data_IF_138480658521
#
_entry.id   IF_138480658521
#
_cell.length_a   1.000
_cell.length_b   1.000
_cell.length_c   1.000
_cell.angle_alpha   90.00
_cell.angle_beta   90.00
_cell.angle_gamma   90.00
#
_symmetry.space_group_name_H-M   'P 1'
#
loop_
_entity.id
_entity.type
_entity.pdbx_description
1 polymer ?
#
# COMPACT_ATOMS: atom_id res chain seq x y z
N UNK A 1 -1.90 -50.61 -25.87
CA UNK A 1 -1.82 -51.09 -25.29
C UNK A 1 0.16 -50.58 -24.94
N UNK A 2 0.49 -49.70 -23.81
CA UNK A 2 1.76 -49.70 -23.50
C UNK A 2 1.61 -49.20 -22.18
N UNK A 3 2.31 -49.86 -21.48
CA UNK A 3 2.90 -50.20 -20.17
C UNK A 3 4.27 -49.88 -19.97
N UNK A 4 4.65 -48.85 -18.85
CA UNK A 4 5.90 -48.69 -18.06
C UNK A 4 5.74 -47.75 -16.94
N UNK A 5 6.34 -48.91 -16.26
CA UNK A 5 5.95 -47.86 -14.66
C UNK A 5 7.28 -47.41 -14.22
N UNK A 6 7.31 -46.42 -14.05
CA UNK A 6 8.55 -45.53 -13.66
C UNK A 6 8.12 -44.98 -11.57
N UNK A 7 9.33 -46.04 -10.82
CA UNK A 7 9.32 -45.85 -9.05
C UNK A 7 10.53 -44.77 -9.17
N UNK A 8 10.64 -43.99 -8.33
CA UNK A 8 11.40 -42.80 -8.26
C UNK A 8 11.73 -41.99 -6.97
N UNK A 9 11.67 -42.55 -5.56
CA UNK A 9 11.86 -41.95 -4.58
C UNK A 9 12.95 -41.55 -4.76
N UNK A 10 13.40 -40.60 -3.93
CA UNK A 10 14.54 -39.54 -3.00
C UNK A 10 14.01 -38.34 -2.70
N UNK A 11 13.87 -38.81 -0.93
CA UNK A 11 15.10 -38.37 0.04
C UNK A 11 15.03 -36.70 0.24
N UNK A 12 14.96 -36.69 1.69
CA UNK A 12 15.21 -36.54 3.02
C UNK A 12 16.24 -35.81 2.72
N UNK A 13 16.30 -34.04 2.73
CA UNK A 13 17.32 -33.17 2.66
C UNK A 13 17.71 -32.69 4.57
N UNK A 14 18.68 -33.21 5.33
CA UNK A 14 18.72 -33.15 6.50
C UNK A 14 20.06 -32.21 6.57
N UNK A 15 20.45 -31.19 6.34
CA UNK A 15 21.85 -30.31 7.28
C UNK A 15 21.92 -29.27 7.78
N UNK A 16 21.26 -29.27 9.18
CA UNK A 16 21.58 -27.99 10.30
C UNK A 16 23.24 -28.28 10.45
N UNK A 17 23.98 -26.92 9.81
CA UNK A 17 25.27 -26.89 10.63
C UNK A 17 25.14 -25.04 10.85
N UNK A 18 25.72 -24.96 12.11
CA UNK A 18 26.05 -23.38 11.99
C UNK A 18 27.94 -23.41 11.95
N UNK A 19 27.58 -21.83 11.70
CA UNK A 19 29.06 -21.38 12.23
C UNK A 19 29.01 -19.86 12.65
N UNK A 20 29.28 -19.96 13.71
CA UNK A 20 29.14 -18.72 14.79
C UNK A 20 30.79 -18.47 14.12
N UNK A 21 30.78 -16.46 13.65
CA UNK A 21 32.32 -16.08 13.84
C UNK A 21 32.27 -15.11 14.85
N UNK A 22 32.53 -15.09 15.93
CA UNK A 22 32.62 -13.80 17.03
C UNK A 22 34.10 -13.39 16.46
N UNK A 23 34.59 -11.89 16.03
CA UNK A 23 35.62 -11.34 15.86
C UNK A 23 35.49 -10.00 16.82
N UNK A 24 35.75 -10.05 18.18
CA UNK A 24 35.89 -8.86 18.49
C UNK A 24 37.65 -8.90 18.56
N UNK A 25 37.63 -6.96 18.81
CA UNK A 25 38.77 -6.18 18.97
C UNK A 25 39.05 -5.40 17.57
N UNK A 26 39.01 -4.48 17.57
CA UNK A 26 40.09 -2.97 17.65
C UNK A 26 39.42 -1.91 18.18
N UNK A 27 39.33 -1.88 19.91
CA UNK A 27 39.69 -0.58 20.15
C UNK A 27 40.56 0.75 19.72
N UNK A 28 39.97 1.32 19.49
CA UNK A 28 40.66 2.92 18.80
C UNK A 28 40.15 3.98 19.16
N UNK A 29 40.04 4.58 20.40
CA UNK A 29 39.84 5.67 20.96
C UNK A 29 40.37 6.87 19.69
N UNK A 30 39.24 7.82 19.10
CA UNK A 30 39.75 8.92 18.95
C UNK A 30 38.92 9.90 19.53
N UNK A 31 39.61 10.68 20.57
CA UNK A 31 39.38 11.55 21.36
C UNK A 31 38.36 12.75 20.90
N UNK A 32 37.52 13.20 21.45
CA UNK A 32 36.65 13.90 21.31
C UNK A 32 37.31 15.67 21.52
N UNK A 33 36.12 16.43 20.31
CA UNK A 33 36.89 17.77 20.58
C UNK A 33 35.71 17.99 19.03
N UNK A 34 34.25 18.68 19.89
CA UNK A 34 33.36 19.88 18.93
C UNK A 34 33.28 19.77 17.28
N UNK A 35 32.26 19.23 17.18
CA UNK A 35 30.70 20.12 17.06
C UNK A 35 30.13 19.55 17.13
N UNK A 36 28.74 19.24 17.67
CA UNK A 36 27.56 18.46 17.62
C UNK A 36 27.19 19.75 16.49
N UNK A 37 27.06 19.98 15.43
CA UNK A 37 25.99 20.64 14.88
C UNK A 37 24.89 19.38 14.52
N UNK A 38 24.02 19.76 15.34
CA UNK A 38 22.94 18.53 15.78
C UNK A 38 21.76 19.42 14.41
N UNK A 39 22.61 18.32 13.40
CA UNK A 39 21.92 17.98 11.56
C UNK A 39 20.21 17.12 12.62
N UNK A 40 19.20 18.06 13.48
CA UNK A 40 18.17 17.49 13.14
C UNK A 40 17.38 17.71 11.83
N UNK A 41 17.79 16.12 11.35
CA UNK A 41 17.30 15.82 10.51
C UNK A 41 15.47 16.61 10.50
N UNK A 42 15.31 17.82 9.79
CA UNK A 42 14.16 18.20 9.79
C UNK A 42 12.96 17.31 9.27
N UNK A 43 12.34 17.00 9.76
CA UNK A 43 10.66 16.16 9.47
C UNK A 43 10.55 17.40 9.16
N UNK A 44 10.33 17.48 7.61
CA UNK A 44 9.47 18.53 7.04
C UNK A 44 8.24 18.13 6.72
N UNK A 45 7.51 17.45 7.63
CA UNK A 45 6.07 16.53 8.01
C UNK A 45 5.75 17.13 9.14
N UNK A 46 6.58 17.78 10.31
CA UNK A 46 5.60 17.59 11.14
C UNK A 46 5.14 18.84 11.80
N UNK A 47 4.44 19.59 10.92
CA UNK A 47 3.53 20.80 11.47
C UNK A 47 2.23 21.50 10.67
N UNK A 48 1.75 20.27 9.89
CA UNK A 48 0.34 20.49 9.54
C UNK A 48 -0.78 19.65 9.90
N UNK A 49 -0.74 19.15 11.08
CA UNK A 49 -1.87 18.83 12.04
C UNK A 49 -2.51 19.58 13.19
N UNK A 50 -3.81 19.74 13.37
CA UNK A 50 -4.27 20.67 13.86
C UNK A 50 -4.44 20.00 15.39
N UNK A 51 -5.01 20.79 16.83
CA UNK A 51 -4.67 20.23 18.11
C UNK A 51 -5.30 18.61 18.42
N UNK A 52 -5.88 18.21 17.48
CA UNK A 52 -6.57 16.56 17.40
C UNK A 52 -5.76 15.79 16.62
N UNK A 53 -4.57 16.02 16.00
CA UNK A 53 -3.68 15.42 15.20
C UNK A 53 -3.92 15.19 13.10
N UNK A 54 -5.25 15.92 12.89
CA UNK A 54 -5.71 16.32 11.98
C UNK A 54 -5.20 16.96 10.68
N UNK A 55 -5.02 16.76 9.87
CA UNK A 55 -4.37 17.61 8.79
C UNK A 55 -4.43 18.73 8.00
N UNK A 56 -3.93 19.96 8.14
CA UNK A 56 -4.42 20.74 8.13
C UNK A 56 -4.44 20.97 6.33
N UNK A 57 -5.48 21.00 5.79
CA UNK A 57 -5.80 20.95 4.33
C UNK A 57 -6.14 19.70 3.50
N UNK A 58 -6.84 18.66 4.82
CA UNK A 58 -7.55 17.52 4.42
C UNK A 58 -9.06 18.14 3.70
N UNK A 59 -8.93 17.49 2.50
CA UNK A 59 -10.59 17.61 1.91
C UNK A 59 -11.28 16.10 2.81
N UNK A 60 -12.59 17.18 3.63
CA UNK A 60 -13.55 16.12 3.88
C UNK A 60 -14.17 15.49 3.39
N UNK A 61 -14.37 15.32 2.16
CA UNK A 61 -14.76 14.41 1.31
C UNK A 61 -13.93 13.02 0.38
N UNK A 62 -14.23 12.21 0.99
CA UNK A 62 -13.54 10.68 0.52
C UNK A 62 -14.48 10.35 -0.87
N UNK A 63 -15.81 10.32 -0.46
CA UNK A 63 -16.66 10.16 -1.46
C UNK A 63 -16.25 10.70 -2.95
N UNK A 64 -16.08 9.34 -4.24
CA UNK A 64 -15.93 9.93 -5.22
C UNK A 64 -15.26 8.72 -6.26
N UNK A 65 -14.87 8.92 -7.57
CA UNK A 65 -13.91 7.96 -8.06
C UNK A 65 -12.58 8.50 -8.21
N UNK A 66 -11.82 7.37 -8.28
CA UNK A 66 -10.25 7.73 -8.17
C UNK A 66 -9.79 6.31 -8.72
N UNK A 67 -8.52 7.10 -9.72
CA UNK A 67 -7.78 5.70 -10.26
C UNK A 67 -6.17 5.78 -9.27
N UNK A 68 -5.99 4.37 -9.50
CA UNK A 68 -4.90 4.01 -8.63
C UNK A 68 -3.68 5.19 -9.53
N UNK A 69 -2.47 5.39 -8.81
CA UNK A 69 -1.31 6.09 -9.10
C UNK A 69 0.05 5.96 -9.24
N UNK A 70 -0.36 4.73 -7.64
CA UNK A 70 1.31 4.01 -7.56
C UNK A 70 0.95 3.62 -6.11
N UNK A 71 1.43 2.37 -6.11
CA UNK A 71 1.68 1.56 -4.81
C UNK A 71 3.12 1.42 -4.33
N UNK A 72 3.21 1.38 -3.03
CA UNK A 72 5.22 1.67 -2.16
C UNK A 72 4.69 0.64 -1.24
N UNK A 73 5.51 -0.80 -1.42
CA UNK A 73 5.37 -1.25 -0.26
C UNK A 73 6.60 -1.26 0.37
N UNK A 74 7.09 -1.80 1.62
CA UNK A 74 7.45 -0.81 2.82
C UNK A 74 8.68 -2.19 2.75
N UNK A 75 9.60 -2.23 2.10
CA UNK A 75 10.72 -3.31 2.04
C UNK A 75 11.38 -4.00 0.55
N UNK A 76 10.12 -3.47 -0.15
CA UNK A 76 10.36 -4.08 -1.79
C UNK A 76 11.97 -3.34 -2.07
N UNK A 77 12.78 -4.33 -2.90
CA UNK A 77 13.57 -3.98 -3.88
C UNK A 77 13.44 -2.85 -4.52
N UNK A 78 14.15 -1.92 -5.06
CA UNK A 78 14.03 -0.70 -6.41
C UNK A 78 13.32 -1.70 -7.85
N UNK A 79 14.12 -3.01 -7.83
CA UNK A 79 13.91 -4.02 -9.05
C UNK A 79 12.59 -4.59 -8.99
N UNK A 80 12.03 -5.13 -7.99
CA UNK A 80 10.61 -5.48 -7.93
C UNK A 80 9.64 -4.24 -8.22
N UNK A 81 9.98 -3.22 -7.51
CA UNK A 81 8.87 -1.93 -8.13
C UNK A 81 8.48 -1.46 -9.19
N UNK A 82 9.77 -1.98 -9.90
CA UNK A 82 9.92 -1.03 -11.69
C UNK A 82 9.49 -2.61 -12.76
N UNK A 83 9.72 -3.57 -12.04
CA UNK A 83 8.70 -5.09 -12.69
C UNK A 83 7.15 -4.42 -12.26
N UNK A 84 6.80 -4.15 -11.74
CA UNK A 84 5.17 -4.28 -10.73
C UNK A 84 5.11 -2.92 -11.54
N UNK A 85 5.30 -1.81 -11.38
CA UNK A 85 4.94 -0.29 -11.92
C UNK A 85 3.87 -0.17 -12.39
N UNK A 86 3.91 -0.39 -13.75
CA UNK A 86 2.33 -0.56 -14.55
C UNK A 86 1.02 -1.21 -14.46
N UNK A 87 1.24 -2.71 -13.77
CA UNK A 87 0.35 -3.13 -13.13
C UNK A 87 -0.59 -2.26 -11.94
N UNK A 88 0.85 -1.99 -11.03
CA UNK A 88 0.35 -1.07 -9.52
C UNK A 88 -0.36 -0.36 -9.51
N UNK A 89 -0.23 0.57 -11.15
CA UNK A 89 -0.94 1.80 -11.58
C UNK A 89 -2.64 1.36 -11.79
N UNK A 90 -2.80 0.31 -12.20
CA UNK A 90 -4.28 -0.07 -12.76
C UNK A 90 -4.96 -0.18 -11.76
N UNK A 91 -6.49 -0.09 -12.36
CA UNK A 91 -7.52 -0.15 -11.24
C UNK A 91 -7.94 1.24 -10.50
N UNK A 92 -9.51 1.13 -10.24
CA UNK A 92 -10.24 2.12 -9.57
C UNK A 92 -10.88 1.95 -8.37
N UNK A 93 -11.00 2.80 -7.33
CA UNK A 93 -11.34 3.27 -5.94
C UNK A 93 -12.75 3.78 -6.25
N UNK A 94 -14.08 3.36 -6.13
CA UNK A 94 -15.09 3.96 -5.72
C UNK A 94 -15.65 3.84 -4.27
N UNK A 95 -15.74 5.44 -4.07
CA UNK A 95 -15.82 5.69 -2.66
C UNK A 95 -17.79 6.53 -2.77
N UNK A 96 -18.45 5.74 -1.76
CA UNK A 96 -20.23 6.37 -2.38
C UNK A 96 -20.57 7.12 -1.26
N UNK A 97 -21.64 7.47 -0.88
CA UNK A 97 -22.33 8.31 -0.22
C UNK A 97 -22.61 7.96 1.21
N UNK A 98 -23.30 6.64 0.87
CA UNK A 98 -23.43 5.64 2.18
C UNK A 98 -21.85 4.92 3.41
N UNK A 99 -20.67 5.41 2.92
CA UNK A 99 -19.67 4.86 3.40
C UNK A 99 -19.02 4.08 3.18
N UNK A 100 -19.71 3.28 1.94
CA UNK A 100 -19.34 1.42 1.08
C UNK A 100 -18.02 2.25 0.15
N UNK A 101 -17.34 1.69 0.09
CA UNK A 101 -16.22 1.74 -1.24
C UNK A 101 -15.87 0.63 -1.88
N UNK A 102 -15.56 0.28 -3.24
CA UNK A 102 -15.07 -0.79 -3.76
C UNK A 102 -14.23 -0.48 -4.77
N UNK A 103 -12.96 -0.99 -4.19
CA UNK A 103 -11.60 -0.86 -5.35
C UNK A 103 -11.79 -2.51 -6.74
N UNK A 104 -11.87 -1.73 -7.78
CA UNK A 104 -11.93 -2.80 -9.10
C UNK A 104 -10.51 -2.95 -9.93
N UNK A 105 -10.24 -3.80 -9.84
CA UNK A 105 -9.26 -4.75 -10.43
C UNK A 105 -9.27 -5.65 -11.58
N UNK A 106 -8.96 -5.35 -12.66
CA UNK A 106 -9.17 -7.02 -13.81
C UNK A 106 -10.97 -8.10 -13.61
N UNK A 107 -11.86 -6.55 -13.78
CA UNK A 107 -13.45 -7.44 -12.98
C UNK A 107 -13.38 -7.84 -11.77
N UNK A 108 -12.58 -8.12 -11.16
CA UNK A 108 -12.75 -8.15 -9.41
C UNK A 108 -12.74 -6.53 -8.62
N UNK A 109 -13.64 -7.26 -7.78
CA UNK A 109 -14.22 -6.15 -6.76
C UNK A 109 -13.59 -6.64 -5.26
N UNK A 110 -12.78 -5.47 -4.68
CA UNK A 110 -12.63 -5.62 -3.48
C UNK A 110 -13.82 -4.88 -2.76
N UNK A 111 -14.36 -4.84 -1.57
CA UNK A 111 -15.13 -4.45 -1.19
C UNK A 111 -14.58 -3.74 0.47
N UNK A 112 -15.21 -2.42 0.75
CA UNK A 112 -14.99 -1.94 1.84
C UNK A 112 -16.33 -0.84 2.62
N UNK A 113 -15.72 -0.99 3.74
CA UNK A 113 -16.90 0.16 3.96
C UNK A 113 -15.80 1.03 5.09
N UNK A 114 -15.95 2.31 4.65
CA UNK A 114 -14.87 3.27 5.33
C UNK A 114 -15.69 4.46 6.45
N UNK A 115 -14.65 4.91 7.52
CA UNK A 115 -15.25 6.05 8.02
C UNK A 115 -14.90 7.00 8.13
N UNK A 116 -14.29 8.11 9.41
CA UNK A 116 -13.66 9.48 9.04
C UNK A 116 -12.03 8.95 8.81
N UNK A 117 -11.49 8.19 9.43
CA UNK A 117 -9.98 7.88 9.64
C UNK A 117 -9.87 6.45 8.78
N UNK A 118 -10.68 5.78 8.67
CA UNK A 118 -10.08 4.50 8.21
C UNK A 118 -11.29 3.91 6.89
N UNK A 119 -10.34 3.21 5.91
CA UNK A 119 -11.13 1.90 5.59
C UNK A 119 -11.05 0.90 5.91
N UNK A 120 -12.33 -0.16 5.78
CA UNK A 120 -12.44 -1.51 6.54
C UNK A 120 -12.45 -2.23 5.50
N UNK A 121 -12.18 -3.76 5.37
CA UNK A 121 -13.06 -4.71 4.26
C UNK A 121 -14.08 -4.96 4.66
N UNK A 122 -15.41 -5.15 4.04
CA UNK A 122 -16.78 -5.25 4.15
C UNK A 122 -16.87 -6.44 5.20
N UNK A 123 -15.95 -7.37 5.01
CA UNK A 123 -15.73 -8.62 5.77
C UNK A 123 -15.27 -8.65 7.41
N UNK A 124 -14.77 -7.30 7.61
CA UNK A 124 -14.03 -6.81 9.19
C UNK A 124 -15.16 -6.33 9.66
N UNK A 125 -16.53 -6.86 10.04
CA UNK A 125 -17.70 -6.47 10.49
C UNK A 125 -17.09 -5.93 11.84
N UNK A 126 -16.05 -6.51 12.53
CA UNK A 126 -15.72 -5.79 13.59
C UNK A 126 -15.02 -4.51 13.99
N UNK A 127 -14.43 -4.13 12.99
CA UNK A 127 -13.87 -2.94 12.24
C UNK A 127 -12.58 -2.99 13.17
N UNK A 128 -11.75 -4.07 13.13
CA UNK A 128 -10.28 -4.24 14.07
C UNK A 128 -9.36 -4.11 13.01
N UNK A 129 -9.36 -3.91 12.00
CA UNK A 129 -7.91 -3.70 10.94
C UNK A 129 -8.07 -2.90 10.15
N UNK A 130 -8.29 -1.61 10.77
CA UNK A 130 -8.48 -0.88 9.69
C UNK A 130 -6.81 -0.06 8.97
N UNK A 131 -7.24 0.36 7.64
CA UNK A 131 -6.42 0.65 6.95
C UNK A 131 -6.28 2.49 7.08
N UNK A 132 -5.93 2.97 7.42
CA UNK A 132 -6.14 4.73 7.68
C UNK A 132 -5.30 5.05 6.74
N UNK A 133 -6.16 6.30 5.99
CA UNK A 133 -5.86 6.99 5.15
C UNK A 133 -5.56 8.87 5.28
N UNK A 134 -5.37 9.55 4.38
CA UNK A 134 -5.33 10.90 4.43
C UNK A 134 -6.22 11.04 2.69
N UNK A 135 -7.01 11.82 2.75
CA UNK A 135 -7.17 12.41 1.26
C UNK A 135 -7.16 13.86 1.82
N UNK A 136 -6.59 14.98 0.67
CA UNK A 136 -6.04 15.75 0.37
C UNK A 136 -5.82 16.27 -1.38
N UNK A 137 -6.68 17.96 -1.58
CA UNK A 137 -6.51 17.94 -2.89
C UNK A 137 -6.91 16.80 -3.79
N UNK A 138 -7.76 16.33 -3.76
CA UNK A 138 -8.27 14.81 -4.60
C UNK A 138 -7.26 13.78 -4.52
N UNK A 139 -6.38 13.76 -3.98
CA UNK A 139 -5.30 12.82 -3.48
C UNK A 139 -5.77 12.04 -2.58
N UNK A 140 -6.19 10.81 -2.52
CA UNK A 140 -6.89 9.63 -1.03
C UNK A 140 -5.53 8.73 -1.03
N UNK A 141 -4.79 8.25 -0.17
CA UNK A 141 -3.72 7.78 0.28
C UNK A 141 -4.07 6.71 1.20
N UNK A 142 -4.05 5.74 1.06
CA UNK A 142 -4.67 4.41 2.19
C UNK A 142 -2.94 3.78 2.45
N UNK A 143 -2.77 3.31 3.93
CA UNK A 143 -1.64 2.72 4.82
C UNK A 143 -2.16 1.87 5.18
N UNK A 144 -1.71 0.32 4.98
CA UNK A 144 -1.98 -0.63 5.82
C UNK A 144 -0.92 -1.44 6.43
N UNK A 145 -0.33 -0.48 6.65
CA UNK A 145 1.03 -0.54 7.36
C UNK A 145 2.24 -1.24 6.92
N UNK A 146 1.86 -1.72 5.50
CA UNK A 146 3.10 -2.38 4.86
C UNK A 146 3.15 -2.05 3.34
N UNK A 147 2.13 -1.52 2.94
CA UNK A 147 1.72 -0.92 1.57
C UNK A 147 1.19 0.40 1.78
N UNK A 148 1.68 1.27 1.13
CA UNK A 148 1.04 2.83 0.65
C UNK A 148 0.47 2.36 -0.52
N UNK A 149 -0.62 2.91 -0.84
CA UNK A 149 -1.82 2.73 -2.29
C UNK A 149 -2.19 4.25 -2.30
N UNK A 150 -1.65 5.01 -3.59
CA UNK A 150 -2.16 6.12 -3.88
C UNK A 150 -3.17 6.16 -4.85
N UNK A 151 -4.15 7.12 -4.89
CA UNK A 151 -5.09 7.41 -4.94
C UNK A 151 -5.76 9.39 -5.68
N UNK A 152 -5.47 9.04 -7.06
CA UNK A 152 -6.30 10.41 -7.71
C UNK A 152 -7.73 10.63 -8.39
N UNK A 153 -8.12 12.00 -7.77
CA UNK A 153 -9.98 11.38 -7.90
C UNK A 153 -10.01 11.89 -9.74
N UNK A 154 -10.76 11.31 -10.41
CA UNK A 154 -10.88 11.26 -11.58
C UNK A 154 -11.44 12.56 -12.19
N UNK A 155 -10.55 13.13 -13.53
CA UNK A 155 -11.38 14.39 -14.17
C UNK A 155 -12.49 14.10 -14.42
N UNK A 156 -13.73 14.96 -15.24
CA UNK A 156 -14.52 14.59 -15.70
C UNK A 156 -14.80 13.91 -16.93
N UNK A 157 -13.45 13.91 -17.89
CA UNK A 157 -13.09 12.92 -19.06
C UNK A 157 -12.78 11.69 -18.41
N UNK A 158 -12.51 11.67 -17.44
CA UNK A 158 -11.90 10.09 -17.28
C UNK A 158 -13.08 9.13 -17.05
N UNK A 159 -13.92 10.41 -15.67
CA UNK A 159 -15.36 9.96 -15.09
C UNK A 159 -16.25 9.61 -16.22
N UNK A 160 -16.04 9.99 -17.26
CA UNK A 160 -17.08 9.61 -18.09
C UNK A 160 -16.82 8.29 -19.07
N UNK A 161 -15.31 8.37 -19.00
CA UNK A 161 -14.96 7.32 -19.64
C UNK A 161 -15.00 6.17 -18.95
N UNK A 162 -14.77 6.26 -18.15
CA UNK A 162 -14.83 4.77 -16.45
C UNK A 162 -16.85 4.72 -16.57
N UNK A 163 -17.92 5.38 -16.39
CA UNK A 163 -19.08 5.19 -16.49
C UNK A 163 -19.55 4.73 -17.69
N UNK A 164 -18.68 4.46 -19.10
CA UNK A 164 -19.40 4.44 -20.36
C UNK A 164 -18.91 2.96 -20.45
N UNK A 165 -17.61 2.29 -20.11
CA UNK A 165 -16.82 1.13 -20.21
C UNK A 165 -17.61 0.16 -18.92
N UNK A 166 -17.81 0.60 -18.02
CA UNK A 166 -18.73 -0.13 -17.42
C UNK A 166 -20.11 -0.46 -17.35
N UNK A 167 -20.75 0.68 -18.30
CA UNK A 167 -22.39 0.24 -18.70
C UNK A 167 -22.13 -1.19 -19.79
N UNK A 168 -21.42 -1.15 -20.77
CA UNK A 168 -21.45 -2.49 -21.42
C UNK A 168 -20.76 -3.34 -21.24
N UNK A 169 -20.37 -3.90 -19.86
CA UNK A 169 -19.85 -4.92 -19.73
C UNK A 169 -21.06 -5.78 -18.75
N UNK A 170 -22.12 -5.05 -18.88
CA UNK A 170 -23.41 -5.81 -18.44
C UNK A 170 -24.36 -6.60 -19.28
N UNK A 171 -23.98 -6.83 -20.68
CA UNK A 171 -25.15 -6.99 -21.55
C UNK A 171 -24.19 -8.13 -22.12
N UNK A 172 -23.59 -9.21 -21.38
CA UNK A 172 -23.18 -10.11 -21.82
C UNK A 172 -23.62 -11.59 -21.09
#
# INVERSE_FOLDING_TARGET
MKSQIYSGKNSMLKTILAVIIVSACFLSSCNTAETTTNHTTENWIDSITDENGVYIGQDKEVVGYYKRVGIVKIGETYEDMLELHDIEKQGYLVANDDGTAFFEFDGKKTEFVFDNAYFYLSDDTKKTNGFHYTCINGRLIINDGTTITQYLRLTDEELASYLKSNKTGTEQ
#
